data_IF_460174402544
#
_entry.id   IF_460174402544
#
_cell.length_a   1.000
_cell.length_b   1.000
_cell.length_c   1.000
_cell.angle_alpha   90.00
_cell.angle_beta   90.00
_cell.angle_gamma   90.00
#
_symmetry.space_group_name_H-M   'P 1'
#
loop_
_entity.id
_entity.type
_entity.pdbx_description
1 polymer ?
#
# COMPACT_ATOMS: atom_id res chain seq x y z
N UNK A 1 -2.07 -24.94 24.49
CA UNK A 1 -0.71 -24.72 23.69
C UNK A 1 -0.43 -23.14 23.10
N UNK A 2 0.11 -22.39 23.58
CA UNK A 2 0.79 -21.09 22.68
C UNK A 2 1.95 -21.72 21.86
N UNK A 3 1.38 -21.61 20.50
CA UNK A 3 2.16 -21.82 19.57
C UNK A 3 2.86 -20.51 19.32
N UNK A 4 4.40 -20.64 19.59
CA UNK A 4 5.40 -19.22 20.04
C UNK A 4 5.35 -18.93 18.15
N UNK A 5 5.34 -19.06 17.19
CA UNK A 5 4.99 -19.23 15.64
C UNK A 5 4.16 -18.32 15.50
N UNK A 6 2.72 -18.82 16.00
CA UNK A 6 1.60 -17.85 15.57
C UNK A 6 1.81 -16.43 16.52
N UNK A 7 2.20 -16.66 17.65
CA UNK A 7 2.18 -15.12 18.15
C UNK A 7 3.02 -14.38 17.82
N UNK A 8 4.40 -14.82 16.95
CA UNK A 8 5.40 -14.02 16.10
C UNK A 8 4.71 -13.16 15.14
N UNK A 9 4.38 -14.16 14.71
CA UNK A 9 3.51 -13.51 12.78
C UNK A 9 2.23 -12.62 13.41
N UNK A 10 1.42 -12.83 14.52
CA UNK A 10 0.59 -11.91 14.86
C UNK A 10 1.62 -10.27 15.17
N UNK A 11 2.37 -10.58 15.98
CA UNK A 11 3.44 -9.32 16.14
C UNK A 11 3.80 -8.67 14.95
N UNK A 12 4.18 -9.57 14.23
CA UNK A 12 4.53 -8.73 12.39
C UNK A 12 3.17 -8.63 12.27
N UNK A 13 2.57 -9.06 11.77
CA UNK A 13 1.15 -8.45 11.14
C UNK A 13 0.57 -7.10 11.65
N UNK A 14 0.34 -7.17 13.05
CA UNK A 14 -0.17 -5.84 13.72
C UNK A 14 1.21 -4.57 13.67
N UNK A 15 2.26 -5.55 13.64
CA UNK A 15 3.74 -3.85 13.47
C UNK A 15 3.69 -3.65 12.29
N UNK A 16 3.33 -4.24 10.97
CA UNK A 16 3.56 -4.01 9.76
C UNK A 16 2.19 -3.21 9.34
N UNK A 17 1.39 -3.18 9.75
CA UNK A 17 0.20 -2.49 9.77
C UNK A 17 -0.21 -1.52 10.34
N UNK A 18 0.43 -0.92 11.58
CA UNK A 18 1.01 0.25 11.83
C UNK A 18 1.70 0.79 11.37
N UNK A 19 3.23 0.39 10.90
CA UNK A 19 3.97 1.12 10.23
C UNK A 19 3.72 1.71 8.98
N UNK A 20 3.15 0.40 8.13
CA UNK A 20 2.36 0.69 6.89
C UNK A 20 1.64 1.79 6.99
N UNK A 21 0.81 2.03 8.15
CA UNK A 21 -0.50 3.42 8.16
C UNK A 21 0.80 5.08 8.10
N UNK A 22 1.79 4.33 9.27
CA UNK A 22 2.46 5.55 9.46
C UNK A 22 3.29 6.21 8.54
N UNK A 23 3.67 5.31 7.60
CA UNK A 23 4.65 5.31 6.13
C UNK A 23 3.75 5.87 5.10
N UNK A 24 2.38 5.46 4.74
CA UNK A 24 1.05 6.03 4.09
C UNK A 24 0.92 7.28 4.57
N UNK A 25 0.89 7.78 5.38
CA UNK A 25 0.47 9.22 6.37
C UNK A 25 1.91 10.25 5.70
N UNK A 26 3.16 9.42 6.13
CA UNK A 26 4.33 10.31 5.63
C UNK A 26 3.88 10.82 4.72
N UNK A 27 4.59 9.69 3.56
CA UNK A 27 4.36 9.76 2.34
C UNK A 27 3.32 10.77 1.38
N UNK A 28 2.02 10.73 2.16
CA UNK A 28 1.39 11.90 1.58
C UNK A 28 1.52 13.33 1.62
N UNK A 29 2.07 13.76 2.94
CA UNK A 29 2.44 14.88 3.37
C UNK A 29 3.80 15.37 2.56
N UNK A 30 4.77 14.15 2.63
CA UNK A 30 5.98 14.65 1.98
C UNK A 30 5.80 15.02 0.46
N UNK A 31 4.51 14.59 -0.16
CA UNK A 31 4.02 15.26 -1.48
C UNK A 31 3.49 15.91 -1.59
N UNK A 32 2.84 16.25 -0.68
CA UNK A 32 2.18 17.75 -0.68
C UNK A 32 2.84 18.82 -0.16
N UNK A 33 3.91 18.99 0.81
CA UNK A 33 4.90 19.81 0.59
C UNK A 33 5.68 19.83 -0.37
N UNK A 34 6.06 18.78 -1.02
CA UNK A 34 6.78 19.18 -2.38
C UNK A 34 6.05 19.97 -3.53
N UNK A 35 4.89 19.42 -3.48
CA UNK A 35 4.17 20.32 -4.60
C UNK A 35 3.64 21.80 -3.96
N UNK A 36 3.59 21.83 -2.93
CA UNK A 36 3.49 23.01 -2.46
C UNK A 36 5.19 24.10 -2.84
N UNK A 37 6.06 23.31 -2.58
CA UNK A 37 7.49 24.29 -3.17
C UNK A 37 7.64 24.20 -4.41
N UNK A 38 7.03 23.61 -5.23
CA UNK A 38 6.62 23.62 -6.93
C UNK A 38 5.47 24.78 -7.10
N UNK A 39 5.21 25.39 -6.37
CA UNK A 39 3.53 26.42 -6.54
C UNK A 39 3.10 25.56 -6.79
N UNK A 40 2.29 24.28 -6.54
CA UNK A 40 0.97 23.86 -6.60
C UNK A 40 0.28 23.13 -5.57
N UNK A 41 0.57 24.09 -4.58
CA UNK A 41 0.16 23.95 -3.16
C UNK A 41 -1.69 23.57 -3.00
N UNK A 42 -1.91 24.69 -3.48
CA UNK A 42 -3.72 24.69 -3.28
C UNK A 42 -4.84 25.25 -4.64
N UNK A 43 -4.00 25.45 -5.74
CA UNK A 43 -4.59 25.35 -6.93
C UNK A 43 -4.79 23.72 -7.70
N UNK A 44 -6.03 24.41 -8.48
CA UNK A 44 -6.63 22.73 -8.87
C UNK A 44 -5.71 22.20 -9.88
N UNK A 45 -4.73 22.76 -10.25
CA UNK A 45 -4.00 22.09 -11.00
C UNK A 45 -2.88 21.52 -9.73
N UNK A 46 -2.89 21.74 -8.73
CA UNK A 46 -1.98 20.96 -7.29
C UNK A 46 -2.90 19.79 -7.35
N UNK A 47 -4.32 19.70 -7.03
CA UNK A 47 -4.79 18.66 -6.66
C UNK A 47 -5.16 17.86 -7.47
N UNK A 48 -4.95 18.10 -8.77
CA UNK A 48 -5.10 17.05 -10.22
C UNK A 48 -3.58 16.28 -9.73
N UNK A 49 -2.59 17.46 -10.02
CA UNK A 49 -1.28 16.21 -10.28
C UNK A 49 -1.17 15.71 -9.07
N UNK A 50 -1.32 15.66 -7.74
CA UNK A 50 -1.67 14.66 -6.35
C UNK A 50 -2.14 13.86 -6.61
N UNK A 51 -3.34 13.47 -7.71
CA UNK A 51 -4.49 12.86 -7.57
C UNK A 51 -3.49 11.45 -8.49
N UNK A 52 -3.27 12.05 -9.85
CA UNK A 52 -2.88 11.80 -10.85
C UNK A 52 -1.44 10.60 -10.20
N UNK A 53 -0.66 11.46 -9.78
CA UNK A 53 0.56 10.73 -8.93
C UNK A 53 0.33 9.77 -7.91
N UNK A 54 -0.52 9.97 -7.14
CA UNK A 54 -0.58 8.91 -6.08
C UNK A 54 -1.49 7.55 -7.01
N UNK A 55 -2.57 7.98 -8.03
CA UNK A 55 -2.69 7.15 -8.60
C UNK A 55 -2.21 6.14 -9.34
N UNK A 56 -0.84 6.84 -10.03
CA UNK A 56 0.02 6.15 -10.48
C UNK A 56 0.58 5.47 -9.45
N UNK A 57 1.43 5.38 -8.63
CA UNK A 57 2.02 4.58 -7.91
C UNK A 57 1.33 3.29 -7.44
N UNK A 58 0.04 3.99 -6.90
CA UNK A 58 -0.84 3.44 -6.63
C UNK A 58 -0.88 1.64 -7.68
N UNK A 59 -1.17 2.14 -8.77
CA UNK A 59 -1.63 0.96 -9.85
C UNK A 59 0.17 0.68 -10.32
N UNK A 60 1.11 1.27 -10.16
CA UNK A 60 2.43 0.52 -10.44
C UNK A 60 2.42 -0.48 -9.36
N UNK A 61 2.49 -0.41 -8.08
CA UNK A 61 2.72 -1.21 -6.73
C UNK A 61 1.84 -2.59 -6.93
N UNK A 62 0.87 -1.87 -6.90
CA UNK A 62 -0.44 -3.24 -7.02
C UNK A 62 -0.25 -4.16 -8.24
N UNK A 63 0.24 -3.32 -9.34
CA UNK A 63 0.57 -4.51 -10.61
C UNK A 63 1.64 -5.11 -10.52
N UNK A 64 2.95 -4.65 -9.99
CA UNK A 64 3.95 -5.50 -9.37
C UNK A 64 3.47 -6.78 -8.42
N UNK A 65 2.90 -6.10 -7.36
CA UNK A 65 2.34 -7.23 -6.22
C UNK A 65 1.66 -8.27 -7.14
N UNK A 66 0.74 -8.20 -8.01
CA UNK A 66 -0.35 -9.22 -8.73
C UNK A 66 0.35 -9.92 -9.67
N UNK A 67 1.55 -9.14 -10.25
CA UNK A 67 2.61 -10.19 -10.78
C UNK A 67 3.42 -10.96 -9.86
N UNK A 68 3.89 -10.79 -8.80
CA UNK A 68 4.68 -11.66 -8.00
C UNK A 68 3.58 -12.62 -7.57
N UNK A 69 2.58 -12.71 -7.29
CA UNK A 69 1.45 -13.03 -6.42
C UNK A 69 1.24 -14.19 -7.83
N UNK A 70 1.35 -13.70 -8.73
CA UNK A 70 0.92 -14.99 -9.93
C UNK A 70 2.32 -16.03 -9.96
N UNK A 71 3.25 -15.36 -10.21
CA UNK A 71 4.55 -16.12 -10.17
C UNK A 71 4.41 -17.09 -8.99
N UNK A 72 4.10 -16.78 -7.73
CA UNK A 72 4.32 -17.77 -6.63
C UNK A 72 3.01 -18.70 -6.70
N UNK A 73 2.15 -18.82 -7.42
CA UNK A 73 1.17 -20.02 -8.18
C UNK A 73 0.27 -19.47 -7.72
N UNK A 74 -0.06 -18.17 -7.82
CA UNK A 74 -1.78 -17.60 -8.08
C UNK A 74 -3.05 -17.62 -9.16
N UNK A 75 -2.64 -19.04 -9.50
CA UNK A 75 -4.41 -19.45 -9.90
C UNK A 75 -5.05 -20.29 -8.96
N UNK A 76 -4.35 -20.82 -7.60
CA UNK A 76 -4.92 -21.40 -6.68
C UNK A 76 -5.86 -20.17 -5.44
N UNK A 77 -5.14 -19.13 -5.59
CA UNK A 77 -5.50 -18.37 -4.54
C UNK A 77 -7.01 -17.82 -4.45
N UNK A 78 -8.16 -17.68 -5.39
CA UNK A 78 -8.98 -17.31 -5.23
C UNK A 78 -10.26 -18.65 -5.29
N UNK A 79 -9.79 -19.74 -5.09
CA UNK A 79 -10.72 -20.84 -5.09
C UNK A 79 -11.17 -20.96 -3.92
N UNK A 80 -10.66 -20.74 -2.31
CA UNK A 80 -11.07 -21.23 -1.22
C UNK A 80 -11.48 -20.43 -0.04
N UNK A 81 -12.68 -19.53 -0.93
CA UNK A 81 -13.40 -18.63 -0.18
C UNK A 81 -15.21 -19.11 0.08
N UNK A 82 -15.46 -19.88 -1.41
CA UNK A 82 -16.39 -20.46 -1.65
C UNK A 82 -16.88 -21.82 -1.57
N UNK A 83 -15.90 -23.08 -0.49
CA UNK A 83 -16.29 -24.17 -0.10
C UNK A 83 -15.88 -23.95 1.09
N UNK A 84 -17.29 -23.75 2.00
CA UNK A 84 -16.84 -23.41 3.24
C UNK A 84 -17.81 -23.07 4.29
#
# INVERSE_FOLDING_TARGET
MTDPRAFIQTMIALASASLGLVAALAWNEAIKATLAQLGLGDDLAGLYTYAILATAIAVIVLSLLGKAAARLGGAAAFEREAEG
#
